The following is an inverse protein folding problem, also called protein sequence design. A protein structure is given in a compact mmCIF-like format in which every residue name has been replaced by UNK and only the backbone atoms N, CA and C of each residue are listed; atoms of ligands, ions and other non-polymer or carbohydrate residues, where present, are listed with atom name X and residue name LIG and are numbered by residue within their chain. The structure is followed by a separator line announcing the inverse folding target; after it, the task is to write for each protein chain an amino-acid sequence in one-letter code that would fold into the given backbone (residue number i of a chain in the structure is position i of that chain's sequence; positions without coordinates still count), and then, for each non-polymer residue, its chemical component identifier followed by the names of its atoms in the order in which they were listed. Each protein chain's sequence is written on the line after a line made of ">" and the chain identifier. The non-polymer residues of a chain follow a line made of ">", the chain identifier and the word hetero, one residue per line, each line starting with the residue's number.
data_IF_685300923549
#
_entry.id   IF_685300923549
#
_cell.length_a   1.000
_cell.length_b   1.000
_cell.length_c   1.000
_cell.angle_alpha   90.00
_cell.angle_beta   90.00
_cell.angle_gamma   90.00
#
_symmetry.space_group_name_H-M   'P 1'
#
loop_
_entity.id
_entity.type
_entity.pdbx_description
1 polymer ?
#
# COMPACT_ATOMS: atom_id res chain seq x y z
N UNK A 1 -8.97 18.69 -3.31
CA UNK A 1 -7.85 18.12 -2.43
C UNK A 1 -7.41 17.13 -2.42
N UNK A 2 -5.80 16.32 -2.99
CA UNK A 2 -5.40 15.41 -2.67
C UNK A 2 -5.75 14.64 -1.35
N UNK A 3 -6.51 13.87 -1.11
CA UNK A 3 -6.40 13.10 0.42
C UNK A 3 -4.52 12.22 0.46
N UNK A 4 -4.38 11.91 1.63
CA UNK A 4 -3.16 11.29 2.07
C UNK A 4 -3.07 9.92 1.47
N UNK A 5 -3.49 9.02 1.27
CA UNK A 5 -4.17 7.58 0.93
C UNK A 5 -3.95 8.36 -0.65
N UNK A 6 -4.37 9.03 -1.30
CA UNK A 6 -3.58 9.42 -2.75
C UNK A 6 -2.74 9.68 -2.80
N UNK A 7 -2.13 10.52 -1.96
CA UNK A 7 -0.89 11.28 -2.06
C UNK A 7 0.45 9.83 -2.12
N UNK A 8 0.28 9.05 -0.83
CA UNK A 8 0.95 8.24 -0.81
C UNK A 8 1.11 7.10 -1.89
N UNK A 9 -0.32 6.92 -2.85
CA UNK A 9 -0.12 6.27 -3.50
C UNK A 9 0.60 6.37 -5.28
N UNK A 10 0.67 7.98 -5.39
CA UNK A 10 1.15 8.82 -6.50
C UNK A 10 2.58 9.00 -6.19
N UNK A 11 3.05 8.63 -4.75
CA UNK A 11 4.26 8.76 -4.14
C UNK A 11 5.08 7.28 -4.53
N UNK A 12 4.55 6.15 -4.51
CA UNK A 12 4.83 4.60 -4.70
C UNK A 12 4.79 4.97 -5.97
N UNK A 13 3.79 4.73 -7.18
CA UNK A 13 3.73 5.16 -8.84
C UNK A 13 5.05 5.55 -9.16
N UNK A 14 5.84 6.45 -8.64
CA UNK A 14 6.68 7.83 -9.17
C UNK A 14 8.38 6.96 -8.45
N UNK A 15 8.16 6.51 -7.51
CA UNK A 15 9.66 5.97 -7.49
C UNK A 15 9.23 4.16 -7.50
N UNK A 16 8.81 3.35 -7.51
CA UNK A 16 8.33 2.31 -8.44
C UNK A 16 7.48 2.08 -9.12
N UNK A 17 7.51 2.30 -10.35
CA UNK A 17 6.74 2.08 -11.50
C UNK A 17 6.53 0.68 -12.06
N UNK A 18 7.27 -0.31 -11.87
CA UNK A 18 7.47 -1.60 -12.11
C UNK A 18 6.42 -2.83 -11.16
N UNK A 19 5.94 -1.63 -9.76
CA UNK A 19 5.10 -2.17 -8.99
C UNK A 19 3.67 -1.45 -9.02
N UNK A 20 3.53 -0.07 -8.83
CA UNK A 20 2.63 0.51 -8.79
C UNK A 20 2.54 1.88 -10.27
N UNK A 21 1.23 1.78 -10.75
CA UNK A 21 1.18 2.49 -11.59
C UNK A 21 -0.15 3.37 -11.79
N UNK A 22 0.12 4.47 -11.89
CA UNK A 22 -0.65 5.94 -12.01
C UNK A 22 -1.25 5.63 -13.58
N UNK A 23 -2.49 5.29 -13.35
CA UNK A 23 -3.51 5.66 -14.70
C UNK A 23 -4.07 7.15 -15.05
N UNK A 24 -4.47 7.13 -16.06
CA UNK A 24 -5.10 8.59 -16.80
C UNK A 24 -5.77 9.24 -15.91
N UNK A 25 -6.66 8.85 -14.52
CA UNK A 25 -7.11 9.38 -13.39
C UNK A 25 -6.47 9.25 -12.38
N UNK A 26 -6.08 10.48 -11.61
CA UNK A 26 -5.27 10.49 -10.07
C UNK A 26 -5.04 10.11 -8.78
N UNK A 27 -6.54 9.12 -9.43
CA UNK A 27 -7.26 8.19 -7.69
C UNK A 27 -7.08 7.41 -8.25
N UNK A 28 -6.92 6.29 -9.01
CA UNK A 28 -6.59 5.12 -9.91
C UNK A 28 -5.65 4.95 -10.11
N UNK A 29 -5.04 4.11 -9.58
CA UNK A 29 -3.94 2.86 -9.70
C UNK A 29 -3.86 1.59 -9.98
N UNK A 30 -2.75 0.92 -10.56
CA UNK A 30 -2.56 -0.37 -10.48
C UNK A 30 -1.44 -1.42 -10.53
N UNK A 31 -1.88 -1.80 -9.20
CA UNK A 31 -0.64 -2.78 -8.78
C UNK A 31 -0.45 -4.03 -9.07
N UNK A 32 0.72 -4.22 -8.97
CA UNK A 32 1.50 -5.49 -9.65
C UNK A 32 0.80 -6.38 -8.85
N UNK A 33 0.17 -7.38 -8.98
CA UNK A 33 0.10 -8.89 -8.54
C UNK A 33 1.79 -9.83 -8.41
N UNK A 34 1.89 -9.67 -7.30
CA UNK A 34 3.11 -10.81 -6.63
C UNK A 34 2.21 -11.86 -6.45
N UNK A 35 3.19 -13.37 -6.91
CA UNK A 35 2.46 -14.85 -7.26
C UNK A 35 2.55 -15.49 -5.78
N UNK A 36 2.93 -14.41 -5.04
CA UNK A 36 3.02 -15.04 -3.26
C UNK A 36 2.11 -13.91 -2.32
N UNK A 37 1.56 -13.64 -3.22
CA UNK A 37 0.49 -12.92 -2.71
C UNK A 37 -1.06 -13.35 -3.20
N UNK A 38 -1.45 -13.50 -4.33
CA UNK A 38 -2.44 -13.87 -5.34
C UNK A 38 -1.77 -14.84 -6.35
N UNK A 39 -1.83 -16.58 -6.43
CA UNK A 39 -1.99 -17.23 -7.67
C UNK A 39 -2.60 -16.25 -8.48
N UNK A 40 -1.71 -16.02 -9.43
CA UNK A 40 -2.30 -15.52 -10.94
C UNK A 40 -0.90 -16.38 -11.62
N UNK A 41 -1.19 -16.28 -13.19
CA UNK A 41 -0.78 -16.83 -14.03
C UNK A 41 0.12 -16.44 -14.79
N UNK A 42 -0.24 -15.03 -14.75
CA UNK A 42 0.16 -13.94 -15.92
C UNK A 42 1.09 -13.24 -15.26
N UNK A 43 2.34 -12.72 -15.60
CA UNK A 43 3.58 -11.75 -15.02
C UNK A 43 2.93 -10.85 -14.71
N UNK A 44 1.97 -10.23 -15.89
CA UNK A 44 1.57 -8.74 -16.20
C UNK A 44 0.50 -8.09 -15.15
N UNK A 45 -0.12 -9.17 -14.76
CA UNK A 45 -1.27 -9.26 -14.31
C UNK A 45 -1.23 -8.42 -13.12
N UNK A 46 -2.20 -6.97 -13.28
CA UNK A 46 -2.39 -6.30 -11.69
C UNK A 46 -3.54 -5.68 -11.22
N UNK A 47 -3.99 -5.65 -10.06
CA UNK A 47 -5.38 -5.08 -9.76
C UNK A 47 -5.46 -3.66 -9.39
N UNK A 48 -6.53 -3.25 -10.15
CA UNK A 48 -6.81 -1.58 -9.73
C UNK A 48 -7.28 -1.29 -8.27
N UNK A 49 -6.75 -0.20 -7.89
CA UNK A 49 -6.99 -0.08 -6.69
C UNK A 49 -7.80 2.11 -6.77
N UNK A 50 -8.35 1.73 -6.24
CA UNK A 50 -8.97 3.17 -6.69
C UNK A 50 -9.37 4.00 -4.97
N UNK A 51 -8.38 5.29 -4.66
CA UNK A 51 -8.38 5.85 -3.32
C UNK A 51 -9.03 6.14 -2.98
N UNK A 52 -10.10 6.86 -3.40
CA UNK A 52 -11.76 7.14 -2.90
C UNK A 52 -12.52 5.64 -2.50
N UNK A 53 -12.44 4.73 -2.74
CA UNK A 53 -13.17 3.70 -1.99
C UNK A 53 -11.95 3.20 -0.60
N UNK A 54 -11.35 3.32 -0.73
CA UNK A 54 -10.16 2.78 0.65
C UNK A 54 -10.13 4.14 2.03
N UNK A 55 -10.67 5.43 0.99
CA UNK A 55 -11.33 6.55 1.84
C UNK A 55 -12.77 6.40 2.35
N UNK A 56 -13.51 6.68 1.71
CA UNK A 56 -14.82 6.78 2.43
C UNK A 56 -15.69 5.35 3.10
N UNK A 57 -14.49 4.24 3.07
CA UNK A 57 -15.48 3.00 4.17
C UNK A 57 -16.85 2.81 3.91
N UNK A 58 -17.11 3.09 2.70
CA UNK A 58 -18.94 3.14 2.25
C UNK A 58 -19.41 2.13 2.61
N UNK A 59 -20.52 1.92 3.55
CA UNK A 59 -20.90 0.75 4.26
C UNK A 59 -21.24 -0.30 3.39
N UNK A 60 -21.69 0.12 1.84
CA UNK A 60 -22.38 -1.22 1.45
C UNK A 60 -20.92 -1.66 0.31
N UNK A 61 -19.46 -1.19 0.74
CA UNK A 61 -17.91 -1.73 -0.13
C UNK A 61 -17.76 -2.24 0.97
N UNK A 62 -17.64 -2.37 2.14
CA UNK A 62 -16.65 -2.57 3.36
C UNK A 62 -15.91 -3.61 3.15
N UNK A 63 -16.32 -4.96 2.74
CA UNK A 63 -15.92 -6.24 3.03
C UNK A 63 -14.45 -5.87 1.77
N UNK A 64 -15.13 -5.23 0.35
CA UNK A 64 -14.30 -5.22 -0.88
C UNK A 64 -12.89 -4.41 -0.35
N UNK A 65 -13.54 -3.00 0.60
CA UNK A 65 -12.16 -2.38 0.95
C UNK A 65 -11.26 -2.83 1.85
N UNK A 66 -11.50 -3.98 2.54
CA UNK A 66 -10.79 -4.48 3.86
C UNK A 66 -10.00 -5.45 2.58
N UNK A 67 -10.60 -6.17 1.89
CA UNK A 67 -9.76 -7.04 0.81
C UNK A 67 -8.58 -6.20 0.05
N UNK A 68 -9.45 -5.15 -0.42
CA UNK A 68 -8.30 -4.46 -1.28
C UNK A 68 -6.67 -3.51 -0.12
N UNK A 69 -7.08 -3.42 1.11
CA UNK A 69 -6.26 -3.12 2.09
C UNK A 69 -5.24 -3.97 2.59
N UNK A 70 -5.84 -5.67 2.47
CA UNK A 70 -5.27 -6.76 2.69
C UNK A 70 -4.08 -6.90 1.83
N UNK A 71 -4.61 -6.62 0.22
CA UNK A 71 -4.02 -7.19 -1.03
C UNK A 71 -2.64 -5.87 -0.39
N UNK A 72 -2.86 -4.99 -0.42
CA UNK A 72 -1.81 -3.60 -0.35
C UNK A 72 -1.11 -3.97 0.94
N UNK A 73 -1.55 -4.44 1.92
CA UNK A 73 -0.83 -4.57 2.91
C UNK A 73 0.48 -5.78 2.67
N UNK A 74 -0.44 -6.94 1.83
CA UNK A 74 0.82 -8.20 2.21
C UNK A 74 1.84 -8.31 0.80
N UNK A 75 1.21 -6.99 -0.17
CA UNK A 75 1.94 -6.73 -1.60
C UNK A 75 3.56 -5.95 -1.03
N UNK A 76 3.18 -5.24 -0.11
CA UNK A 76 4.13 -4.31 0.68
C UNK A 76 4.91 -5.24 1.77
N UNK A 77 4.64 -6.11 2.49
CA UNK A 77 4.94 -7.41 3.21
C UNK A 77 6.20 -7.96 2.22
N UNK A 78 6.02 -8.34 1.00
CA UNK A 78 6.30 -8.96 0.34
C UNK A 78 7.50 -8.39 -0.20
N UNK A 79 7.08 -7.23 -0.76
CA UNK A 79 8.38 -6.30 -1.17
C UNK A 79 9.48 -5.85 -0.21
N UNK A 80 9.30 -5.90 0.95
CA UNK A 80 10.02 -5.56 2.20
C UNK A 80 10.98 -7.08 2.44
N UNK A 81 10.60 -7.99 2.22
CA UNK A 81 10.33 -9.43 2.27
C UNK A 81 12.13 -9.44 0.88
N UNK A 82 11.86 -9.38 -0.04
CA UNK A 82 12.27 -9.55 -1.44
C UNK A 82 13.34 -8.38 -1.41
N UNK A 83 13.43 -7.29 -0.59
CA UNK A 83 14.30 -6.68 -0.45
C UNK A 83 15.47 -6.70 1.30
N UNK A 84 15.31 -7.69 2.16
CA UNK A 84 15.36 -8.55 2.78
C UNK A 84 15.40 -7.42 4.53
N UNK A 85 14.23 -6.92 4.18
CA UNK A 85 13.47 -6.19 5.18
C UNK A 85 12.64 -6.31 5.80
N UNK A 86 12.51 -6.58 7.40
CA UNK A 86 11.22 -6.85 7.83
C UNK A 86 10.40 -5.37 8.38
N UNK A 87 9.33 -6.10 8.33
CA UNK A 87 8.17 -5.03 8.70
C UNK A 87 7.39 -5.35 10.19
N UNK A 88 7.33 -4.37 11.22
CA UNK A 88 6.78 -4.34 12.39
C UNK A 88 5.92 -3.51 12.70
N UNK A 89 4.91 -3.59 13.22
CA UNK A 89 3.70 -2.79 13.57
C UNK A 89 3.43 -2.42 15.00
N UNK A 90 2.69 -1.36 15.54
CA UNK A 90 2.79 -0.60 16.93
C UNK A 90 1.35 -0.06 16.49
N UNK A 91 0.31 -0.31 17.57
CA UNK A 91 -0.49 0.46 17.59
C UNK A 91 -0.65 1.27 18.83
N UNK A 92 -1.13 2.86 18.73
CA UNK A 92 -1.76 3.71 19.43
C UNK A 92 -2.70 4.22 19.68
N UNK A 93 -2.91 5.25 20.69
CA UNK A 93 -3.91 5.89 20.14
C UNK A 93 -4.48 6.62 19.07
N UNK A 94 -3.22 7.51 18.47
CA UNK A 94 -3.43 7.77 17.41
C UNK A 94 -3.36 7.35 16.04
N UNK A 95 -3.61 5.60 15.97
CA UNK A 95 -3.67 4.94 15.59
C UNK A 95 -2.25 3.72 14.91
N UNK A 96 -2.16 3.06 13.58
CA UNK A 96 -1.22 2.09 13.62
C UNK A 96 -0.03 2.97 13.17
N UNK A 97 1.09 2.43 13.73
CA UNK A 97 2.56 3.11 13.26
C UNK A 97 3.55 1.71 12.45
N UNK A 98 3.78 1.75 11.52
CA UNK A 98 4.44 0.32 10.54
C UNK A 98 6.18 1.14 11.20
N UNK A 99 7.39 0.07 11.43
CA UNK A 99 8.54 0.21 11.19
C UNK A 99 9.08 -0.78 10.55
N UNK A 100 9.88 -0.63 9.40
CA UNK A 100 10.83 -1.19 8.66
C UNK A 100 12.48 -1.24 9.37
N UNK A 101 12.79 -2.57 9.20
CA UNK A 101 14.37 -2.81 9.70
C UNK A 101 14.80 -1.63 10.16
N UNK A 102 15.31 -0.67 8.83
CA UNK A 102 16.53 0.27 9.54
C UNK A 102 15.95 1.71 10.11
N UNK A 103 14.82 1.55 10.91
CA UNK A 103 14.56 2.58 11.54
C UNK A 103 13.40 3.44 11.01
N UNK A 104 12.97 3.35 9.34
CA UNK A 104 11.97 4.06 8.87
C UNK A 104 10.69 3.80 8.91
N UNK A 105 10.10 4.78 9.94
CA UNK A 105 9.13 4.64 10.67
C UNK A 105 7.81 5.97 9.66
N UNK A 106 6.61 5.38 9.75
CA UNK A 106 5.29 5.61 9.21
C UNK A 106 4.59 6.96 9.93
N UNK A 107 4.06 7.67 9.88
CA UNK A 107 3.20 8.75 10.66
C UNK A 107 2.19 7.37 10.98
N UNK A 108 1.53 7.71 12.14
CA UNK A 108 0.41 7.10 12.68
C UNK A 108 -0.95 7.04 11.39
N UNK A 109 -1.60 6.03 10.74
CA UNK A 109 -2.41 6.23 10.29
C UNK A 109 -3.56 5.28 10.51
N UNK A 110 -4.70 5.38 10.30
CA UNK A 110 -5.94 4.58 10.75
C UNK A 110 -5.88 3.03 10.33
N UNK A 111 -5.18 2.66 9.42
CA UNK A 111 -5.21 1.29 8.93
C UNK A 111 -3.51 1.01 8.65
N UNK A 112 -3.20 -0.38 8.93
CA UNK A 112 -1.84 -0.75 8.92
C UNK A 112 -1.06 -0.85 7.33
N UNK A 113 -1.97 -1.38 6.36
CA UNK A 113 -1.90 -0.90 4.97
C UNK A 113 -1.37 0.04 4.40
N UNK A 114 -1.92 1.10 5.29
CA UNK A 114 -1.42 2.31 4.73
C UNK A 114 -0.18 3.46 5.54
N UNK A 115 -0.24 2.40 6.96
CA UNK A 115 0.91 2.99 7.74
C UNK A 115 2.04 1.97 7.07
N UNK A 116 1.84 1.04 6.85
CA UNK A 116 3.33 0.08 6.04
C UNK A 116 3.19 0.98 4.96
N UNK A 117 2.71 1.26 4.15
CA UNK A 117 2.77 1.98 2.23
C UNK A 117 3.26 3.12 2.86
N UNK A 118 3.50 4.16 3.81
CA UNK A 118 3.66 5.28 4.29
C UNK A 118 5.38 4.91 4.53
N UNK A 119 5.67 3.88 5.41
CA UNK A 119 7.46 3.62 5.63
C UNK A 119 8.05 2.45 4.30
N UNK A 120 7.32 1.82 3.57
CA UNK A 120 7.56 1.83 2.43
C UNK A 120 7.97 2.74 1.62
N UNK A 121 7.05 3.50 1.13
CA UNK A 121 7.54 4.38 0.42
C UNK A 121 9.03 5.25 0.96
N UNK A 122 9.09 5.88 2.59
CA UNK A 122 10.59 6.23 2.80
C UNK A 122 11.59 5.42 2.40
N UNK A 123 11.15 3.80 2.43
CA UNK A 123 12.49 2.88 1.84
C UNK A 123 12.53 3.00 0.91
N UNK A 124 11.88 3.46 -0.25
CA UNK A 124 12.28 3.85 -1.80
C UNK A 124 12.99 4.78 -2.21
N UNK A 125 12.88 5.90 -1.09
CA UNK A 125 13.47 7.17 -1.42
C UNK A 125 14.93 7.14 -1.20
N UNK A 126 15.72 6.01 -0.25
CA UNK A 126 16.68 5.94 -0.25
C UNK A 126 17.49 4.59 -0.65
#
# INVERSE_FOLDING_TARGET
>A
MSTTIQQLFHKWATLAPDECLSTERDYKFKLRILPDVEKCNSPTASRQIITEDLETHKAYRRDFTIQLLNFVLLTIIQHCAARQSSISFSFTELGTIATICNGLRSQPHPHPAIAALDAYIQLLEF
#
